data_IF_608877682863
#
_entry.id   IF_608877682863
#
_cell.length_a   1.000
_cell.length_b   1.000
_cell.length_c   1.000
_cell.angle_alpha   90.00
_cell.angle_beta   90.00
_cell.angle_gamma   90.00
#
_symmetry.space_group_name_H-M   'P 1'
#
loop_
_entity.id
_entity.type
_entity.pdbx_description
1 polymer ?
#
# COMPACT_ATOMS: atom_id res chain seq x y z
N UNK A 1 0.52 6.09 -29.19
CA UNK A 1 1.29 7.05 -28.88
C UNK A 1 2.14 6.12 -27.74
N UNK A 2 3.98 6.59 -27.98
CA UNK A 2 4.60 5.16 -27.27
C UNK A 2 5.30 6.37 -26.53
N UNK A 3 5.21 5.56 -24.87
CA UNK A 3 5.83 6.50 -23.72
C UNK A 3 6.44 5.54 -22.78
N UNK A 4 7.82 5.67 -22.08
CA UNK A 4 8.79 4.79 -21.22
C UNK A 4 7.94 4.45 -20.03
N UNK A 5 6.96 3.34 -19.75
CA UNK A 5 6.54 3.59 -18.64
C UNK A 5 6.52 1.91 -17.87
N UNK A 6 6.35 1.56 -16.69
CA UNK A 6 6.11 0.55 -15.71
C UNK A 6 5.31 -0.54 -15.83
N UNK A 7 5.47 -1.56 -16.65
CA UNK A 7 3.99 -2.47 -17.42
C UNK A 7 4.58 -3.35 -15.58
N UNK A 8 2.93 -3.53 -15.38
CA UNK A 8 2.91 -4.68 -13.87
C UNK A 8 2.62 -5.77 -14.62
N UNK A 9 2.79 -6.78 -13.79
CA UNK A 9 2.29 -8.36 -14.01
C UNK A 9 0.65 -8.34 -14.22
N UNK A 10 0.06 -7.17 -13.83
CA UNK A 10 -1.61 -7.36 -14.70
C UNK A 10 -1.70 -6.86 -15.58
N UNK A 11 -0.85 -6.55 -16.46
CA UNK A 11 -1.00 -5.85 -17.87
C UNK A 11 -1.26 -4.28 -17.97
N UNK A 12 -1.25 -3.92 -16.82
CA UNK A 12 -1.35 -2.18 -16.65
C UNK A 12 0.10 -1.36 -16.51
N UNK A 13 0.17 -0.25 -17.29
CA UNK A 13 1.10 0.12 -17.41
C UNK A 13 1.12 2.12 -15.97
N UNK A 14 1.97 2.06 -15.53
CA UNK A 14 2.71 3.40 -14.55
C UNK A 14 3.70 4.20 -15.09
N UNK A 15 3.36 5.30 -14.75
CA UNK A 15 4.84 6.05 -15.50
C UNK A 15 5.95 6.37 -13.78
N UNK A 16 5.15 6.02 -12.74
CA UNK A 16 6.12 6.17 -11.66
C UNK A 16 6.36 4.69 -11.12
N UNK A 17 6.95 4.62 -10.07
CA UNK A 17 7.09 3.07 -8.93
C UNK A 17 7.30 3.55 -8.06
N UNK A 18 6.38 3.45 -7.30
CA UNK A 18 6.32 3.73 -5.95
C UNK A 18 5.67 2.73 -4.89
N UNK A 19 6.25 2.29 -3.76
CA UNK A 19 5.99 1.27 -3.18
C UNK A 19 5.11 2.29 -1.72
N UNK A 20 3.96 1.79 -1.88
CA UNK A 20 2.52 2.43 -1.54
C UNK A 20 2.30 2.06 0.53
N UNK A 21 2.37 2.76 1.45
CA UNK A 21 2.17 2.39 2.33
C UNK A 21 0.32 3.18 2.46
N UNK A 22 -0.55 1.75 3.00
CA UNK A 22 -1.92 1.90 2.60
C UNK A 22 -3.14 1.72 4.23
N UNK A 23 -3.11 3.03 4.82
CA UNK A 23 -3.76 2.75 5.85
C UNK A 23 -4.91 2.13 6.02
N UNK A 24 -5.19 1.29 6.60
CA UNK A 24 -6.72 0.77 7.20
C UNK A 24 -7.87 1.68 7.79
N UNK A 25 -7.22 2.32 8.13
CA UNK A 25 -7.76 3.41 9.31
C UNK A 25 -7.10 4.57 9.49
N UNK A 26 -8.08 5.61 9.77
CA UNK A 26 -7.46 6.62 10.58
C UNK A 26 -6.32 6.72 11.52
N UNK A 27 -6.08 5.59 12.18
CA UNK A 27 -4.99 5.35 13.60
C UNK A 27 -4.17 4.87 12.90
N UNK A 28 -3.64 4.23 11.56
CA UNK A 28 -2.81 3.68 11.21
C UNK A 28 -2.20 4.78 10.66
N UNK A 29 -2.73 5.97 10.07
CA UNK A 29 -2.08 6.94 9.11
C UNK A 29 -1.18 7.78 9.60
N UNK A 30 -1.12 7.72 10.91
CA UNK A 30 0.24 8.45 11.69
C UNK A 30 1.70 7.28 10.65
N UNK A 31 1.60 6.09 10.91
CA UNK A 31 2.83 4.95 11.23
C UNK A 31 2.82 4.81 9.77
N UNK A 32 1.67 4.77 8.93
CA UNK A 32 2.25 4.80 6.97
C UNK A 32 2.65 5.74 6.75
N UNK A 33 2.44 6.91 7.35
CA UNK A 33 3.06 8.26 6.60
C UNK A 33 4.56 8.63 7.44
N UNK A 34 4.96 7.58 8.86
CA UNK A 34 6.47 7.80 9.09
C UNK A 34 7.19 7.10 8.40
N UNK A 35 6.91 5.62 8.05
CA UNK A 35 7.44 5.08 7.12
C UNK A 35 7.73 5.32 5.80
N UNK A 36 6.67 5.92 4.95
CA UNK A 36 6.48 6.61 3.75
C UNK A 36 7.89 7.62 3.94
N UNK A 37 8.03 8.55 4.97
CA UNK A 37 8.68 9.53 5.14
C UNK A 37 10.34 9.03 5.26
N UNK A 38 10.37 8.05 5.52
CA UNK A 38 11.97 7.61 6.13
C UNK A 38 12.60 6.72 4.96
N UNK A 39 11.84 6.41 3.60
CA UNK A 39 12.44 5.84 2.85
C UNK A 39 12.25 5.89 1.53
N UNK A 40 12.93 6.71 0.43
CA UNK A 40 13.20 6.79 -0.87
C UNK A 40 11.73 5.88 -1.56
N UNK A 41 11.72 6.56 -2.19
CA UNK A 41 10.50 5.98 -3.52
C UNK A 41 9.31 5.05 -2.43
N UNK A 42 8.80 5.21 -1.29
CA UNK A 42 7.68 4.99 -0.28
C UNK A 42 6.99 6.32 -0.73
N UNK A 43 5.36 6.14 -0.76
CA UNK A 43 4.21 7.09 -0.54
C UNK A 43 3.60 6.35 0.30
N UNK A 44 2.42 7.45 0.90
CA UNK A 44 1.50 7.06 1.53
C UNK A 44 0.37 7.84 0.98
N UNK A 45 -1.24 7.18 1.67
CA UNK A 45 -2.28 8.18 0.90
C UNK A 45 -2.79 7.78 2.74
N UNK A 46 -3.51 9.25 2.94
CA UNK A 46 -4.51 9.05 4.07
C UNK A 46 -5.92 8.42 4.12
N UNK A 47 -5.96 7.72 4.79
CA UNK A 47 -7.46 7.05 5.19
C UNK A 47 -8.29 8.43 6.61
N UNK A 48 -9.06 8.85 5.96
CA UNK A 48 -9.49 9.74 7.15
C UNK A 48 -10.62 9.41 7.90
N UNK A 49 -10.91 7.73 7.57
CA UNK A 49 -12.19 6.96 8.30
C UNK A 49 -12.00 6.14 9.47
N UNK A 50 -12.42 6.05 10.19
CA UNK A 50 -12.87 5.20 11.35
C UNK A 50 -13.45 3.74 11.05
N UNK A 51 -13.72 2.90 12.82
CA UNK A 51 -13.84 1.74 12.34
C UNK A 51 -15.99 1.82 12.61
N UNK A 52 -15.90 3.03 12.60
CA UNK A 52 -17.70 3.01 12.56
C UNK A 52 -18.84 3.44 11.75
N UNK A 53 -18.04 2.36 9.97
CA UNK A 53 -18.45 2.81 8.98
C UNK A 53 -19.05 1.47 8.68
N UNK A 54 -20.42 1.58 8.26
CA UNK A 54 -21.33 0.13 8.26
C UNK A 54 -22.07 0.83 6.79
N UNK A 55 -22.52 -0.96 6.47
CA UNK A 55 -23.58 -0.58 4.86
C UNK A 55 -22.31 -0.28 3.35
N UNK A 56 -23.28 0.72 2.72
CA UNK A 56 -22.52 1.38 1.86
C UNK A 56 -21.15 1.86 1.59
N UNK A 57 -21.15 2.75 3.49
CA UNK A 57 -19.92 3.60 3.27
C UNK A 57 -18.51 2.50 3.60
N UNK A 58 -18.49 1.84 4.28
CA UNK A 58 -17.55 0.53 4.17
C UNK A 58 -17.18 -0.19 3.18
N UNK A 59 -18.14 -0.68 2.77
CA UNK A 59 -18.15 -1.14 1.29
C UNK A 59 -16.99 0.35 -0.03
N UNK A 60 -17.71 0.97 -0.09
CA UNK A 60 -16.89 2.28 -0.84
C UNK A 60 -15.48 2.56 -0.12
N UNK A 61 -15.43 2.71 1.19
CA UNK A 61 -14.34 3.01 1.56
C UNK A 61 -13.19 1.61 0.84
N UNK A 62 -13.57 0.64 1.71
CA UNK A 62 -13.14 -0.61 0.85
C UNK A 62 -12.53 -0.80 -0.51
N UNK A 63 -13.74 -0.49 -1.63
CA UNK A 63 -13.45 -0.43 -3.05
C UNK A 63 -12.43 0.55 -3.09
N UNK A 64 -12.33 2.04 -2.39
CA UNK A 64 -10.99 3.01 -2.77
C UNK A 64 -9.94 2.59 -2.64
N UNK A 65 -9.88 1.56 -0.98
CA UNK A 65 -8.11 1.60 -0.87
C UNK A 65 -7.85 -0.03 -1.51
N UNK A 66 -8.65 -0.41 -2.25
CA UNK A 66 -8.10 -1.52 -3.49
C UNK A 66 -8.03 -1.10 -4.28
N UNK A 67 -8.40 -0.01 -5.16
CA UNK A 67 -8.26 0.49 -6.47
C UNK A 67 -6.98 1.54 -6.35
N UNK A 68 -6.98 1.71 -4.86
CA UNK A 68 -5.31 3.16 -4.62
C UNK A 68 -4.13 1.93 -4.84
N UNK A 69 -4.26 0.42 -3.84
CA UNK A 69 -2.98 -0.36 -3.92
C UNK A 69 -3.42 -1.18 -5.70
N UNK A 70 -4.32 -0.94 -6.46
CA UNK A 70 -4.24 -1.52 -8.02
C UNK A 70 -3.40 -0.36 -9.10
N UNK A 71 -3.59 0.84 -8.68
CA UNK A 71 -2.94 1.96 -9.21
C UNK A 71 -1.58 1.14 -9.93
N UNK A 72 -1.55 1.42 -11.38
CA UNK A 72 -0.42 1.30 -11.91
C UNK A 72 1.37 1.71 -11.90
N UNK A 73 0.78 3.33 -10.86
CA UNK A 73 1.95 3.75 -10.57
C UNK A 73 2.57 3.20 -9.41
N UNK A 74 1.89 2.31 -8.82
CA UNK A 74 2.43 1.59 -6.96
C UNK A 74 2.99 -0.03 -7.92
N UNK A 75 4.06 0.02 -7.76
CA UNK A 75 4.68 -1.13 -7.66
C UNK A 75 5.18 -1.97 -6.66
N UNK A 76 4.60 -2.00 -5.13
CA UNK A 76 4.36 -2.83 -4.18
C UNK A 76 3.36 -2.04 -3.43
N UNK A 77 2.54 -2.70 -2.24
CA UNK A 77 1.86 -2.06 -1.34
C UNK A 77 2.41 -3.01 0.09
N UNK A 78 2.32 -2.02 1.01
CA UNK A 78 2.44 -2.31 2.42
C UNK A 78 1.02 -1.96 3.10
N UNK A 79 0.01 -3.01 3.32
CA UNK A 79 -1.37 -2.25 3.80
C UNK A 79 -0.90 -2.18 5.76
N UNK A 80 -1.57 -1.07 6.03
CA UNK A 80 -1.05 -0.87 7.08
C UNK A 80 -2.45 -1.03 8.26
N UNK A 81 -2.30 -1.60 8.92
CA UNK A 81 -3.46 -2.28 10.07
C UNK A 81 -3.11 -1.61 11.29
N UNK A 82 -4.12 -0.99 12.28
CA UNK A 82 -3.95 -1.26 13.75
C UNK A 82 -4.28 -2.63 14.72
N UNK A 83 -5.10 -2.96 13.99
CA UNK A 83 -5.78 -4.22 14.95
C UNK A 83 -7.15 -4.28 15.60
N UNK A 84 -7.63 -3.24 15.24
CA UNK A 84 -9.48 -3.26 15.77
C UNK A 84 -10.60 -2.36 14.52
N UNK A 85 -9.77 -2.55 13.48
CA UNK A 85 -10.38 -1.59 12.15
C UNK A 85 -11.81 -2.17 11.22
N UNK A 86 -12.74 -1.31 11.35
CA UNK A 86 -14.10 -2.55 10.29
C UNK A 86 -13.50 -3.19 9.11
N UNK A 87 -12.81 -2.67 8.29
CA UNK A 87 -11.62 -2.70 7.38
C UNK A 87 -10.58 -3.75 7.72
N UNK A 88 -10.72 -5.49 7.04
CA UNK A 88 -10.46 -6.53 7.67
C UNK A 88 -8.51 -6.27 6.74
N UNK A 89 -7.35 -6.50 6.88
CA UNK A 89 -6.75 -6.39 6.50
C UNK A 89 -6.39 -7.22 5.42
N UNK A 90 -6.64 -8.71 6.02
CA UNK A 90 -6.71 -9.66 4.79
C UNK A 90 -7.53 -9.55 3.81
N UNK A 91 -8.52 -9.03 3.84
CA UNK A 91 -9.56 -8.86 2.71
C UNK A 91 -8.90 -8.18 1.56
N UNK A 92 -8.27 -6.89 1.94
CA UNK A 92 -7.40 -5.91 1.18
C UNK A 92 -6.31 -6.72 0.85
N UNK A 93 -5.69 -7.63 1.51
CA UNK A 93 -4.55 -8.36 0.84
C UNK A 93 -4.97 -9.33 -0.31
N UNK A 94 -6.08 -9.96 -0.15
CA UNK A 94 -6.76 -10.86 -0.85
C UNK A 94 -6.82 -10.14 -2.23
N UNK A 95 -7.79 -9.19 -2.12
CA UNK A 95 -8.08 -8.32 -3.09
C UNK A 95 -6.85 -7.40 -3.77
N UNK A 96 -6.12 -7.35 -3.78
CA UNK A 96 -4.61 -6.89 -4.02
C UNK A 96 -3.99 -7.76 -4.79
N UNK A 97 -3.88 -9.14 -4.38
CA UNK A 97 -2.89 -10.28 -4.82
C UNK A 97 -3.34 -10.26 -6.18
N UNK A 98 -4.48 -10.39 -6.59
CA UNK A 98 -4.65 -9.87 -8.39
C UNK A 98 -4.01 -9.40 -9.29
N UNK A 99 -2.94 -8.34 -8.58
CA UNK A 99 -2.36 -7.61 -8.78
C UNK A 99 -0.99 -8.42 -9.46
N UNK A 100 -1.01 -9.26 -9.09
CA UNK A 100 0.68 -9.67 -9.15
C UNK A 100 1.97 -8.84 -8.40
N UNK A 101 1.49 -7.77 -7.90
CA UNK A 101 2.66 -7.18 -7.07
C UNK A 101 2.81 -7.36 -6.03
N UNK A 102 4.25 -7.24 -5.37
CA UNK A 102 4.66 -7.89 -4.23
C UNK A 102 3.17 -6.54 -3.14
N UNK A 103 2.86 -7.47 -1.91
CA UNK A 103 2.38 -7.35 -1.30
C UNK A 103 2.76 -7.66 0.18
N UNK A 104 2.93 -6.84 1.58
CA UNK A 104 2.88 -7.32 2.47
C UNK A 104 1.78 -6.34 3.30
N UNK A 105 1.86 -6.97 4.96
CA UNK A 105 0.83 -6.23 5.74
C UNK A 105 1.56 -5.92 6.71
N UNK A 106 1.26 -4.91 7.81
CA UNK A 106 1.75 -5.07 9.27
C UNK A 106 0.95 -4.25 10.10
N UNK A 107 0.72 -5.32 10.92
CA UNK A 107 -0.48 -5.05 12.44
C UNK A 107 0.35 -4.14 13.67
N UNK A 108 -0.45 -2.62 14.07
CA UNK A 108 0.63 -2.48 15.24
C UNK A 108 0.45 -2.65 16.24
N UNK A 109 -1.26 -3.30 16.56
CA UNK A 109 -0.89 -3.97 17.76
C UNK A 109 -0.37 -5.49 18.19
N UNK A 110 -0.49 -5.83 16.76
CA UNK A 110 0.33 -7.48 16.84
C UNK A 110 1.66 -7.12 17.07
N UNK A 111 2.87 -6.15 16.50
CA UNK A 111 4.10 -6.28 16.76
C UNK A 111 4.26 -5.38 18.29
N UNK A 112 2.79 -5.16 18.97
CA UNK A 112 3.32 -4.33 20.13
C UNK A 112 3.99 -2.83 20.20
N UNK A 113 3.12 -2.11 19.45
CA UNK A 113 3.04 -0.83 19.05
C UNK A 113 3.62 -0.11 18.10
N UNK A 114 3.46 1.16 17.87
CA UNK A 114 3.94 2.12 17.14
C UNK A 114 5.20 1.89 16.26
N UNK A 115 6.37 2.33 17.96
CA UNK A 115 7.77 2.17 17.35
C UNK A 115 7.97 0.63 16.61
N UNK A 116 8.03 -0.12 17.46
CA UNK A 116 8.00 -1.80 16.33
C UNK A 116 7.79 -1.64 15.37
N UNK A 117 6.41 -1.32 15.02
CA UNK A 117 5.58 -0.99 13.73
C UNK A 117 6.16 -0.56 12.73
N UNK A 118 6.38 0.21 12.78
CA UNK A 118 7.32 1.35 12.05
C UNK A 118 8.17 1.04 11.70
N UNK A 119 9.53 0.48 12.67
CA UNK A 119 10.60 -0.25 12.21
C UNK A 119 10.43 -1.58 11.45
N UNK A 120 9.58 -2.58 11.63
CA UNK A 120 9.01 -3.80 10.79
C UNK A 120 8.54 -3.14 9.61
N UNK A 121 7.72 -2.05 9.20
CA UNK A 121 7.39 -1.40 8.05
C UNK A 121 8.49 -1.01 7.43
N UNK A 122 9.63 0.09 7.85
CA UNK A 122 10.67 0.35 7.02
C UNK A 122 11.37 -0.88 6.91
N UNK A 123 11.83 -1.56 7.79
CA UNK A 123 12.34 -2.91 6.82
C UNK A 123 11.69 -3.39 5.67
N UNK A 124 10.43 -3.52 5.43
CA UNK A 124 10.02 -4.22 4.52
C UNK A 124 9.92 -3.42 3.40
N UNK A 125 9.71 -1.64 3.73
CA UNK A 125 9.31 -0.94 2.57
C UNK A 125 11.03 -0.57 2.14
N UNK A 126 12.21 -0.89 2.77
CA UNK A 126 13.56 -1.07 1.72
C UNK A 126 13.96 -2.34 0.43
N UNK A 127 13.37 -3.34 1.12
CA UNK A 127 13.15 -4.37 0.28
C UNK A 127 12.66 -4.08 -0.70
N UNK A 128 11.57 -3.65 -0.97
CA UNK A 128 10.63 -3.40 -1.31
C UNK A 128 10.96 -2.27 -2.30
N UNK A 129 11.63 -1.46 -2.13
CA UNK A 129 12.26 -0.13 -2.35
C UNK A 129 13.47 -0.57 -3.39
N UNK A 130 14.39 -1.22 -2.95
CA UNK A 130 15.71 -1.99 -3.31
C UNK A 130 14.77 -2.44 -4.39
N UNK A 131 13.76 -3.52 -4.66
CA UNK A 131 13.36 -4.17 -5.73
C UNK A 131 12.62 -3.64 -7.07
N UNK A 132 12.21 -2.55 -6.46
CA UNK A 132 11.79 -1.74 -7.03
C UNK A 132 12.95 -0.75 -8.09
N UNK A 133 14.19 -0.36 -7.67
CA UNK A 133 14.87 0.46 -7.93
C UNK A 133 15.51 -0.34 -9.39
N UNK A 134 15.71 -1.59 -9.45
CA UNK A 134 16.28 -2.53 -10.56
C UNK A 134 15.39 -2.99 -11.65
N UNK A 135 13.96 -2.22 -11.47
CA UNK A 135 13.16 -2.37 -12.58
C UNK A 135 13.20 -0.89 -13.80
N UNK A 136 13.34 -1.49 -14.88
CA UNK A 136 13.08 -0.39 -15.90
C UNK A 136 12.31 0.10 -16.48
N UNK A 137 11.91 1.51 -17.06
CA UNK A 137 11.08 1.56 -17.62
C UNK A 137 10.91 1.30 -19.08
N UNK A 138 9.91 0.61 -19.80
CA UNK A 138 9.74 0.13 -21.03
C UNK A 138 9.16 1.01 -22.15
N UNK A 139 9.66 0.75 -23.63
CA UNK A 139 8.06 0.94 -24.74
C UNK A 139 6.73 0.93 -24.45
N UNK A 140 5.85 1.41 -24.19
CA UNK A 140 4.63 1.24 -23.76
C UNK A 140 3.32 1.80 -24.87
N UNK A 141 2.51 1.20 -25.23
CA UNK A 141 1.64 1.79 -26.74
C UNK A 141 0.27 2.21 -25.50
#
# INVERSE_FOLDING_TARGET
MIFKGFRRPDGKVGIRNYVLLLPTSICSTQVATEIASKIKGCTSVSNSYGCCQVGNDARTTFKTLVNTGKNPNIGAVIVVALGCEGIEATKLLEALSTTGKPIASINIQELGGTIKATARGCEIARDYSQQLSLIEREECN
#
